data_IF_135495465137
#
_entry.id   IF_135495465137
#
_cell.length_a   1.000
_cell.length_b   1.000
_cell.length_c   1.000
_cell.angle_alpha   90.00
_cell.angle_beta   90.00
_cell.angle_gamma   90.00
#
_symmetry.space_group_name_H-M   'P 1'
#
loop_
_entity.id
_entity.type
_entity.pdbx_description
1 polymer ?
#
# COMPACT_ATOMS: atom_id res chain seq x y z
N UNK A 1 12.16 -10.95 24.14
CA UNK A 1 12.10 -10.22 23.46
C UNK A 1 11.86 -9.02 24.07
N UNK A 2 12.64 -8.04 23.91
CA UNK A 2 12.60 -6.71 24.14
C UNK A 2 11.69 -5.94 23.26
N UNK A 3 10.58 -5.32 23.81
CA UNK A 3 9.79 -4.45 22.77
C UNK A 3 10.81 -3.48 22.14
N UNK A 4 10.85 -3.27 21.44
CA UNK A 4 11.18 -2.16 20.69
C UNK A 4 11.03 -0.37 21.44
N UNK A 5 11.69 -0.32 22.18
CA UNK A 5 11.66 1.37 22.98
C UNK A 5 11.02 1.67 22.67
N UNK A 6 10.23 2.46 21.59
CA UNK A 6 9.85 3.62 20.84
C UNK A 6 8.20 3.12 20.94
N UNK A 7 7.30 2.38 21.46
CA UNK A 7 6.00 1.87 21.41
C UNK A 7 5.42 2.03 23.05
N UNK A 8 6.52 2.38 23.85
CA UNK A 8 6.50 2.81 25.53
C UNK A 8 6.92 4.08 25.97
N UNK A 9 7.25 5.26 25.12
CA UNK A 9 7.02 6.63 25.22
C UNK A 9 6.87 6.93 24.01
N UNK A 10 5.69 7.38 24.54
CA UNK A 10 4.93 8.78 23.39
C UNK A 10 5.70 9.75 23.01
N UNK A 11 6.03 11.02 22.05
CA UNK A 11 6.74 11.95 21.90
C UNK A 11 6.10 12.86 22.45
N UNK A 12 7.10 13.81 23.12
CA UNK A 12 6.68 14.50 24.19
C UNK A 12 5.85 15.81 23.55
N UNK A 13 6.04 16.19 22.23
CA UNK A 13 5.34 17.40 21.53
C UNK A 13 4.32 16.56 21.16
N UNK A 14 3.59 15.51 21.09
CA UNK A 14 2.68 14.81 20.63
C UNK A 14 1.74 14.78 21.74
N UNK A 15 0.84 16.14 22.33
CA UNK A 15 0.32 16.38 23.32
C UNK A 15 -0.89 17.64 22.84
N UNK A 16 -1.48 17.59 23.90
CA UNK A 16 -3.25 18.58 24.17
C UNK A 16 -2.69 19.73 23.72
N UNK A 17 -1.52 20.47 23.14
CA UNK A 17 -1.33 21.87 22.26
C UNK A 17 -1.14 21.74 20.75
N UNK A 18 -0.82 20.25 20.84
CA UNK A 18 -0.72 19.97 19.50
C UNK A 18 -1.99 19.67 18.44
N UNK A 19 -3.12 18.71 19.47
CA UNK A 19 -4.02 18.29 19.15
C UNK A 19 -5.15 19.16 18.97
N UNK A 20 -4.89 20.46 20.06
CA UNK A 20 -5.51 21.62 19.75
C UNK A 20 -5.15 22.84 18.38
N UNK A 21 -4.11 22.20 18.06
CA UNK A 21 -3.90 22.97 16.89
C UNK A 21 -3.87 21.86 15.74
N UNK A 22 -4.11 21.18 15.49
CA UNK A 22 -4.58 20.16 14.33
C UNK A 22 -6.34 19.84 14.45
N UNK A 23 -6.99 19.88 15.27
CA UNK A 23 -8.84 20.39 15.32
C UNK A 23 -8.82 21.68 14.98
N UNK A 24 -7.76 23.08 15.18
CA UNK A 24 -8.41 24.14 14.73
C UNK A 24 -8.17 24.13 13.29
N UNK A 25 -7.23 23.95 13.15
CA UNK A 25 -7.31 23.61 11.03
C UNK A 25 -8.01 22.66 10.74
N UNK A 26 -7.94 21.78 11.26
CA UNK A 26 -9.12 20.48 10.46
C UNK A 26 -10.34 21.27 10.90
N UNK A 27 -11.02 22.26 11.33
CA UNK A 27 -12.36 22.66 11.67
C UNK A 27 -12.19 24.03 10.78
N UNK A 28 -10.99 24.26 10.30
CA UNK A 28 -10.92 26.12 10.05
C UNK A 28 -11.79 26.88 10.80
N UNK A 29 -11.63 26.60 12.68
CA UNK A 29 -12.00 27.34 13.38
C UNK A 29 -10.67 27.75 14.55
N UNK A 30 -10.52 29.12 14.73
CA UNK A 30 -9.82 29.43 15.72
C UNK A 30 -9.76 29.40 16.98
N UNK A 31 -10.85 29.26 17.15
CA UNK A 31 -11.69 29.59 18.51
C UNK A 31 -12.41 28.40 18.77
N UNK A 32 -11.82 26.89 18.26
CA UNK A 32 -11.97 25.40 18.29
C UNK A 32 -11.41 25.25 19.69
N UNK A 33 -11.88 24.53 20.66
CA UNK A 33 -10.85 23.79 22.17
C UNK A 33 -11.55 22.52 21.91
N UNK A 34 -10.38 22.05 23.15
CA UNK A 34 -10.49 20.46 23.51
C UNK A 34 -11.24 20.26 24.28
N UNK A 35 -12.23 19.77 24.68
CA UNK A 35 -13.28 19.04 25.95
C UNK A 35 -12.58 18.53 26.94
N UNK A 36 -11.66 17.62 26.52
CA UNK A 36 -10.86 16.53 27.52
C UNK A 36 -9.31 16.50 26.50
N UNK A 37 -8.47 15.58 27.59
CA UNK A 37 -6.98 15.73 27.36
C UNK A 37 -6.94 14.16 26.60
N UNK A 38 -6.12 14.28 25.27
CA UNK A 38 -6.02 13.19 24.90
C UNK A 38 -4.86 12.11 25.04
N UNK A 39 -6.03 10.66 25.15
CA UNK A 39 -4.86 9.70 25.61
C UNK A 39 -4.34 8.92 24.36
N UNK A 40 -3.28 9.19 24.40
CA UNK A 40 -2.19 8.26 23.25
C UNK A 40 -2.57 6.65 23.43
N UNK A 41 -2.78 5.80 22.44
CA UNK A 41 -2.79 4.65 22.65
C UNK A 41 -2.33 3.91 21.15
N UNK A 42 -1.28 2.65 21.45
CA UNK A 42 -0.29 1.66 20.21
C UNK A 42 -1.55 1.90 18.81
N UNK A 43 -1.10 2.27 17.55
CA UNK A 43 -1.69 2.11 16.78
C UNK A 43 -2.27 0.92 16.33
N UNK A 44 -1.42 -0.70 16.31
CA UNK A 44 -1.34 -1.57 16.32
C UNK A 44 -0.80 -2.35 16.77
N UNK A 45 -0.95 -4.00 16.73
CA UNK A 45 -0.21 -4.33 17.11
C UNK A 45 1.51 -4.51 17.53
N UNK A 46 2.38 -4.93 18.40
CA UNK A 46 3.86 -5.06 18.09
C UNK A 46 3.93 -5.78 17.40
N UNK A 47 5.07 -5.50 16.26
CA UNK A 47 5.26 -5.96 14.83
C UNK A 47 4.83 -6.18 13.88
N UNK A 48 4.06 -4.97 13.72
CA UNK A 48 2.66 -5.23 12.18
C UNK A 48 3.21 -4.15 11.26
N UNK A 49 4.13 -3.20 12.12
CA UNK A 49 3.95 -1.98 11.30
C UNK A 49 5.89 -1.63 11.14
N UNK A 50 6.41 -2.06 9.97
CA UNK A 50 8.14 -2.13 9.37
C UNK A 50 8.95 -0.18 9.47
N UNK A 51 8.14 0.42 9.23
CA UNK A 51 8.42 1.99 8.16
C UNK A 51 7.49 2.60 9.37
N UNK A 52 7.14 2.72 10.34
CA UNK A 52 6.50 4.03 10.96
C UNK A 52 6.20 3.58 12.85
N UNK A 53 6.50 4.60 13.38
CA UNK A 53 5.54 4.50 14.60
C UNK A 53 3.55 4.96 14.72
N UNK A 54 3.04 4.07 15.24
CA UNK A 54 1.53 4.62 14.90
C UNK A 54 0.93 4.85 16.12
N UNK A 55 0.20 5.82 16.44
CA UNK A 55 -0.63 5.65 17.29
C UNK A 55 -1.95 6.15 17.38
N UNK A 56 -2.79 6.07 17.84
CA UNK A 56 -4.42 5.72 17.95
C UNK A 56 -4.99 7.18 19.25
N UNK A 57 -5.80 7.99 18.76
CA UNK A 57 -6.30 8.82 20.25
C UNK A 57 -7.49 9.41 19.68
N UNK A 58 -8.71 9.61 20.62
CA UNK A 58 -9.93 10.38 19.84
C UNK A 58 -10.05 11.55 20.76
N UNK A 59 -9.99 12.44 19.64
CA UNK A 59 -9.85 14.52 19.86
C UNK A 59 -11.04 14.80 20.03
N UNK A 60 -11.51 14.99 21.90
CA UNK A 60 -12.74 15.50 21.80
C UNK A 60 -12.97 17.21 21.87
N UNK A 61 -13.86 17.66 21.06
CA UNK A 61 -13.33 19.28 20.76
C UNK A 61 -14.99 20.31 20.69
N UNK A 62 -14.79 21.13 20.36
CA UNK A 62 -15.81 21.91 20.28
C UNK A 62 -15.51 23.18 19.86
N UNK A 63 -16.18 23.70 18.66
CA UNK A 63 -16.60 25.30 17.93
C UNK A 63 -17.34 26.08 18.46
N UNK A 64 -17.15 27.04 17.84
CA UNK A 64 -17.44 28.41 19.05
C UNK A 64 -19.08 28.52 19.35
N UNK A 65 -19.57 27.50 18.93
CA UNK A 65 -21.37 27.60 19.13
C UNK A 65 -21.47 26.45 19.26
N UNK A 66 -20.74 25.43 18.65
CA UNK A 66 -21.08 23.69 18.43
C UNK A 66 -21.75 22.87 19.86
N UNK A 67 -22.21 21.44 19.85
CA UNK A 67 -22.15 20.70 20.49
C UNK A 67 -20.58 20.07 20.57
N UNK A 68 -20.43 19.47 21.79
CA UNK A 68 -19.28 19.03 21.73
C UNK A 68 -18.94 17.65 20.43
N UNK A 69 -18.15 17.04 19.75
CA UNK A 69 -17.88 16.40 18.68
C UNK A 69 -16.66 15.71 19.11
N UNK A 70 -16.33 14.87 18.51
CA UNK A 70 -15.38 13.92 18.60
C UNK A 70 -15.00 13.47 16.90
N UNK A 71 -13.53 13.01 17.28
CA UNK A 71 -13.24 12.54 16.14
C UNK A 71 -11.94 11.31 16.87
N UNK A 72 -12.11 10.07 15.93
CA UNK A 72 -10.87 9.11 16.22
C UNK A 72 -9.73 9.37 14.87
N UNK A 73 -8.61 9.10 15.50
CA UNK A 73 -7.58 9.38 14.74
C UNK A 73 -6.62 8.39 14.68
N UNK A 74 -5.88 7.73 13.86
CA UNK A 74 -4.56 7.25 13.62
C UNK A 74 -3.56 7.98 13.26
N UNK A 75 -2.54 8.16 13.85
CA UNK A 75 -1.50 8.89 13.80
C UNK A 75 -0.14 8.11 12.99
N UNK A 76 0.43 8.54 11.94
CA UNK A 76 1.82 7.91 11.52
C UNK A 76 2.74 8.66 11.54
N UNK A 77 3.80 8.03 12.05
CA UNK A 77 4.77 8.98 12.90
C UNK A 77 5.88 8.64 11.94
N UNK A 78 7.15 9.49 11.51
CA UNK A 78 8.19 8.62 10.90
C UNK A 78 9.43 8.50 11.64
N UNK A 79 9.99 7.94 12.14
CA UNK A 79 10.90 6.85 13.45
C UNK A 79 12.48 8.06 13.43
N UNK A 80 12.23 8.37 14.38
CA UNK A 80 13.41 9.02 15.01
C UNK A 80 14.96 8.09 14.98
N UNK A 81 14.99 7.13 15.19
CA UNK A 81 15.79 6.29 16.15
C UNK A 81 16.98 6.32 14.74
N UNK A 82 18.46 6.37 14.97
CA UNK A 82 19.51 5.96 14.11
C UNK A 82 19.68 4.61 13.85
N UNK A 83 19.92 4.32 12.17
CA UNK A 83 20.00 3.04 11.97
C UNK A 83 19.45 2.18 11.21
N UNK A 84 19.64 1.17 10.50
CA UNK A 84 19.45 0.70 9.28
C UNK A 84 17.73 1.09 8.63
N UNK A 85 17.14 0.99 9.33
CA UNK A 85 15.48 1.28 9.27
C UNK A 85 15.60 2.61 9.03
N UNK A 86 16.40 3.63 9.76
CA UNK A 86 15.73 5.12 9.30
C UNK A 86 17.25 5.20 8.11
N UNK A 87 17.93 4.76 7.99
CA UNK A 87 18.57 5.07 6.33
C UNK A 87 17.97 4.68 5.18
N UNK A 88 16.98 3.29 5.41
CA UNK A 88 16.09 2.53 4.36
C UNK A 88 15.29 3.74 4.32
N UNK A 89 14.89 4.64 5.00
CA UNK A 89 13.48 5.49 4.99
C UNK A 89 14.11 6.93 5.09
N UNK A 90 15.37 7.14 5.23
CA UNK A 90 16.11 8.40 5.44
C UNK A 90 15.59 8.98 3.83
N UNK A 91 16.35 8.66 2.84
CA UNK A 91 16.09 8.94 1.39
C UNK A 91 15.12 7.91 0.29
N UNK A 92 13.89 8.85 0.49
CA UNK A 92 12.75 8.43 -0.57
C UNK A 92 11.08 9.30 0.03
N UNK A 93 10.91 10.08 -0.59
CA UNK A 93 9.67 10.63 -0.42
C UNK A 93 8.17 9.78 -0.34
N UNK A 94 8.25 8.80 0.45
CA UNK A 94 7.77 7.78 0.82
C UNK A 94 6.42 8.42 1.15
N UNK A 95 6.60 8.99 2.53
CA UNK A 95 5.70 9.69 3.76
C UNK A 95 5.23 10.82 2.77
N UNK A 96 6.02 11.79 2.48
CA UNK A 96 5.29 12.85 1.16
C UNK A 96 4.99 12.27 0.45
N UNK A 97 4.64 11.47 0.07
CA UNK A 97 3.74 10.93 -1.39
C UNK A 97 2.74 10.42 -0.63
N UNK A 98 2.30 9.43 0.58
CA UNK A 98 1.44 9.34 1.29
C UNK A 98 0.46 10.30 1.57
N UNK A 99 1.32 11.65 1.99
CA UNK A 99 0.37 12.94 2.22
C UNK A 99 0.07 13.62 0.68
N UNK A 100 0.69 13.55 0.06
CA UNK A 100 0.12 14.26 -1.24
C UNK A 100 -1.32 13.34 -1.84
N UNK A 101 -0.88 12.02 -1.53
CA UNK A 101 -2.08 10.94 -2.14
C UNK A 101 -3.15 11.55 -1.43
N UNK A 102 -3.67 11.49 0.26
CA UNK A 102 -4.38 12.00 1.28
C UNK A 102 -5.17 13.19 0.65
N UNK A 103 -4.02 14.56 0.23
CA UNK A 103 -4.31 15.69 0.66
C UNK A 103 -4.80 16.29 -1.03
N UNK A 104 -4.26 15.80 -2.17
CA UNK A 104 -4.92 16.21 -3.20
C UNK A 104 -5.33 15.06 -4.10
N UNK A 105 -5.07 13.51 -4.15
CA UNK A 105 -5.35 12.62 -4.79
C UNK A 105 -6.63 12.07 -4.94
N UNK A 106 -6.86 11.40 -3.42
CA UNK A 106 -7.81 11.01 -3.45
C UNK A 106 -9.68 11.95 -3.00
N UNK A 107 -9.42 13.42 -2.52
CA UNK A 107 -10.24 14.19 -2.59
C UNK A 107 -10.59 14.11 -3.99
N UNK A 108 -9.78 14.39 -5.30
CA UNK A 108 -10.00 14.39 -6.38
C UNK A 108 -11.09 13.47 -6.95
N UNK A 109 -9.91 12.17 -6.94
CA UNK A 109 -10.61 10.92 -7.24
C UNK A 109 -11.90 10.99 -7.02
N UNK A 110 -12.52 10.79 -5.28
CA UNK A 110 -13.31 10.99 -4.97
C UNK A 110 -14.78 11.86 -5.59
N UNK A 111 -14.27 12.74 -5.46
CA UNK A 111 -15.24 14.39 -6.28
C UNK A 111 -16.15 13.29 -7.94
N UNK A 112 -14.93 12.95 -9.09
CA UNK A 112 -14.59 12.56 -10.21
C UNK A 112 -15.76 11.08 -9.98
N UNK A 113 -15.24 10.49 -9.29
CA UNK A 113 -16.48 9.44 -9.08
C UNK A 113 -17.41 9.42 -8.12
N UNK A 114 -17.44 10.76 -7.68
CA UNK A 114 -18.95 10.71 -7.06
C UNK A 114 -20.03 11.67 -7.99
N UNK A 115 -19.36 12.04 -9.14
CA UNK A 115 -19.92 12.77 -10.20
C UNK A 115 -20.36 11.94 -11.56
N UNK A 116 -19.97 10.58 -11.64
CA UNK A 116 -20.45 9.97 -12.08
C UNK A 116 -21.37 8.93 -11.41
N UNK A 117 -21.86 8.88 -9.79
CA UNK A 117 -22.92 7.85 -9.43
C UNK A 117 -21.81 6.98 -8.55
N UNK A 118 -20.02 6.83 -8.26
CA UNK A 118 -19.86 5.94 -8.27
C UNK A 118 -18.97 6.45 -6.59
N UNK A 119 -19.50 5.50 -5.52
CA UNK A 119 -18.87 5.66 -4.07
C UNK A 119 -17.34 5.47 -4.13
N UNK A 120 -16.56 6.14 -3.15
CA UNK A 120 -15.02 6.19 -3.00
C UNK A 120 -14.90 6.40 -1.80
N UNK A 121 -14.55 5.33 -0.88
CA UNK A 121 -14.06 5.69 0.39
C UNK A 121 -13.09 5.56 0.57
N UNK A 122 -12.33 6.08 1.53
CA UNK A 122 -11.13 6.50 1.88
C UNK A 122 -10.77 6.98 3.33
N UNK A 123 -10.01 7.03 4.23
CA UNK A 123 -10.04 7.90 5.60
C UNK A 123 -9.66 8.86 5.17
N UNK A 124 -10.50 9.79 6.10
CA UNK A 124 -9.89 11.61 5.61
C UNK A 124 -9.02 11.63 6.41
N UNK A 125 -8.16 12.34 5.42
CA UNK A 125 -7.12 13.33 6.30
C UNK A 125 -7.69 14.79 7.41
N UNK A 126 -7.40 14.11 8.56
CA UNK A 126 -7.33 15.67 9.67
C UNK A 126 -6.28 16.77 9.77
N UNK A 127 -4.90 15.87 9.69
CA UNK A 127 -4.19 17.11 9.60
C UNK A 127 -2.46 16.31 9.38
N UNK A 128 -1.96 16.93 8.33
CA UNK A 128 -0.53 16.27 7.68
C UNK A 128 0.57 17.48 8.05
N UNK A 129 1.86 17.04 8.29
CA UNK A 129 3.04 18.20 8.73
C UNK A 129 4.18 17.36 8.15
N UNK A 130 4.75 17.92 7.13
CA UNK A 130 6.91 17.85 7.29
C UNK A 130 7.29 17.82 8.10
N UNK A 131 7.06 19.62 8.98
CA UNK A 131 7.96 20.13 9.33
C UNK A 131 7.55 20.67 10.66
N UNK A 132 7.82 20.78 11.80
CA UNK A 132 9.48 19.93 12.09
C UNK A 132 9.13 18.63 12.58
N UNK A 133 7.88 18.16 12.54
CA UNK A 133 7.98 16.51 12.38
C UNK A 133 7.30 16.34 11.29
N UNK A 134 7.42 15.06 10.69
CA UNK A 134 6.60 14.10 9.90
C UNK A 134 5.64 13.56 9.96
N UNK A 135 4.75 13.74 10.18
CA UNK A 135 3.06 13.16 10.60
C UNK A 135 2.06 13.18 9.76
N UNK A 136 1.52 12.01 9.84
CA UNK A 136 -0.06 11.76 8.85
C UNK A 136 -1.01 11.85 9.46
N UNK A 137 -2.04 12.48 10.05
CA UNK A 137 -3.23 12.08 10.88
C UNK A 137 -4.22 11.51 9.97
N UNK A 138 -4.46 10.64 10.19
CA UNK A 138 -6.14 9.96 9.43
C UNK A 138 -7.12 9.44 10.35
N UNK A 139 -8.56 10.02 9.94
CA UNK A 139 -9.68 9.19 10.37
C UNK A 139 -9.78 7.80 10.86
N UNK A 140 -9.53 7.29 12.38
CA UNK A 140 -9.27 6.31 12.11
C UNK A 140 -11.18 5.75 12.12
N UNK A 141 -11.24 4.75 10.89
CA UNK A 141 -12.35 4.31 10.47
C UNK A 141 -12.82 2.95 11.37
N UNK A 142 -12.13 2.64 12.20
CA UNK A 142 -11.89 0.85 12.60
C UNK A 142 -13.85 1.39 13.42
N UNK A 143 -14.33 1.94 14.10
CA UNK A 143 -15.47 1.91 14.92
C UNK A 143 -16.26 2.49 14.05
N UNK A 144 -16.01 2.53 12.97
CA UNK A 144 -17.34 2.87 11.47
C UNK A 144 -17.86 1.09 10.86
N UNK A 145 -17.03 0.43 11.60
CA UNK A 145 -16.76 -1.20 11.05
C UNK A 145 -16.36 -1.33 9.74
N UNK A 146 -15.18 -0.95 9.67
CA UNK A 146 -14.14 -1.05 8.63
C UNK A 146 -12.43 -1.38 9.43
N UNK A 147 -12.57 -2.67 8.78
CA UNK A 147 -11.43 -3.64 9.75
C UNK A 147 -11.00 -4.43 8.69
N UNK A 148 -9.48 -4.28 9.11
CA UNK A 148 -8.61 -5.27 8.42
C UNK A 148 -8.92 -7.02 8.14
N UNK A 149 -9.49 -7.17 6.98
CA UNK A 149 -9.27 -8.89 7.18
C UNK A 149 -8.16 -10.09 7.27
N UNK A 150 -8.55 -11.26 6.97
CA UNK A 150 -7.64 -12.38 6.77
C UNK A 150 -7.68 -12.34 5.13
N UNK A 151 -6.49 -13.49 4.76
CA UNK A 151 -7.19 -13.78 3.09
C UNK A 151 -8.52 -14.51 2.45
N UNK A 152 -8.98 -14.04 1.59
CA UNK A 152 -10.09 -13.93 0.49
C UNK A 152 -10.31 -15.12 -0.19
N UNK A 153 -10.94 -16.14 0.72
CA UNK A 153 -11.27 -17.49 0.58
C UNK A 153 -12.50 -18.31 -0.47
N UNK A 154 -13.13 -17.21 -0.73
CA UNK A 154 -14.15 -17.09 -1.92
C UNK A 154 -13.74 -16.02 -3.43
N UNK A 155 -13.92 -16.18 -4.46
CA UNK A 155 -14.07 -15.04 -5.49
C UNK A 155 -15.46 -14.02 -5.14
N UNK A 156 -16.85 -14.49 -4.21
CA UNK A 156 -17.52 -13.24 -4.08
C UNK A 156 -16.75 -12.40 -3.44
N UNK A 157 -15.91 -12.69 -2.28
CA UNK A 157 -15.41 -11.69 -1.09
C UNK A 157 -14.57 -11.11 -1.96
N UNK A 158 -13.70 -11.48 -2.93
CA UNK A 158 -12.52 -10.27 -3.57
C UNK A 158 -13.28 -9.72 -4.41
N UNK A 159 -14.60 -9.03 -4.50
CA UNK A 159 -15.20 -8.32 -5.81
C UNK A 159 -14.92 -7.34 -5.38
N UNK A 160 -15.22 -6.78 -3.88
CA UNK A 160 -15.10 -5.69 -3.62
C UNK A 160 -13.75 -4.88 -3.81
N UNK A 161 -12.66 -6.30 -3.49
CA UNK A 161 -11.50 -5.60 -3.60
C UNK A 161 -11.03 -4.91 -5.21
N UNK A 162 -11.41 -6.04 -6.54
CA UNK A 162 -11.15 -6.05 -7.30
C UNK A 162 -12.08 -4.34 -7.94
N UNK A 163 -13.29 -4.40 -7.16
CA UNK A 163 -14.04 -2.70 -8.12
C UNK A 163 -12.99 -1.65 -6.93
N UNK A 164 -12.73 -2.00 -5.70
CA UNK A 164 -11.71 -0.63 -5.44
C UNK A 164 -10.70 -0.56 -6.10
N UNK A 165 -10.15 -1.41 -6.38
CA UNK A 165 -8.45 -1.15 -7.37
C UNK A 165 -9.11 -0.56 -8.59
N UNK A 166 -10.24 -1.06 -9.37
CA UNK A 166 -10.75 -0.60 -10.60
C UNK A 166 -10.64 1.05 -10.40
N UNK A 167 -11.62 1.08 -9.66
CA UNK A 167 -12.14 2.72 -8.97
C UNK A 167 -10.74 3.43 -9.24
N UNK A 168 -9.54 3.51 -8.47
CA UNK A 168 -8.58 3.96 -8.07
C UNK A 168 -7.83 3.43 -9.49
N UNK A 169 -7.67 3.00 -9.92
CA UNK A 169 -6.92 3.07 -11.63
C UNK A 169 -7.56 3.98 -12.59
N UNK A 170 -8.97 3.54 -12.66
CA UNK A 170 -9.74 4.63 -13.59
C UNK A 170 -9.67 6.03 -13.59
N UNK A 171 -9.93 6.44 -12.16
CA UNK A 171 -9.65 7.43 -11.59
C UNK A 171 -8.89 8.47 -11.86
N UNK A 172 -7.79 7.53 -11.56
CA UNK A 172 -6.09 7.99 -11.81
C UNK A 172 -5.42 8.32 -13.43
N UNK A 173 -6.29 7.57 -14.34
CA UNK A 173 -6.21 7.89 -16.09
C UNK A 173 -6.50 9.39 -16.27
N UNK A 174 -7.84 9.64 -16.06
CA UNK A 174 -8.29 10.70 -16.16
C UNK A 174 -8.16 12.18 -15.77
N UNK A 175 -6.98 11.92 -14.47
CA UNK A 175 -6.58 13.03 -13.36
C UNK A 175 -4.50 12.65 -14.24
N UNK A 176 -4.78 11.54 -15.09
CA UNK A 176 -3.18 11.80 -15.47
C UNK A 176 -2.29 13.10 -16.35
N UNK A 177 -3.21 13.60 -16.95
CA UNK A 177 -3.03 15.72 -17.00
C UNK A 177 -2.68 16.39 -16.38
N UNK A 178 -2.88 15.69 -14.91
CA UNK A 178 -2.41 16.59 -13.69
C UNK A 178 -1.16 16.10 -13.00
N UNK A 179 -0.67 15.19 -13.65
CA UNK A 179 0.34 14.27 -12.58
C UNK A 179 1.26 13.79 -12.95
N UNK A 180 1.98 14.45 -14.50
CA UNK A 180 2.88 14.40 -15.31
C UNK A 180 4.01 15.25 -14.42
N UNK A 181 3.83 15.86 -13.21
CA UNK A 181 4.70 16.26 -12.23
C UNK A 181 5.67 15.62 -11.45
N UNK A 182 4.89 13.94 -10.78
CA UNK A 182 5.55 13.20 -10.16
C UNK A 182 5.80 12.07 -10.62
N UNK A 183 6.17 12.08 -12.14
CA UNK A 183 7.22 10.72 -12.26
C UNK A 183 8.33 11.73 -12.00
N UNK A 184 8.80 12.91 -12.74
CA UNK A 184 10.08 13.12 -12.49
C UNK A 184 11.10 12.78 -10.99
N UNK A 185 10.27 12.87 -9.90
CA UNK A 185 10.08 12.77 -8.15
C UNK A 185 10.52 11.16 -7.87
N UNK A 186 9.84 10.11 -8.93
CA UNK A 186 9.89 8.98 -8.60
C UNK A 186 11.19 8.48 -9.31
N UNK A 187 11.60 8.35 -10.19
CA UNK A 187 12.65 8.57 -11.22
C UNK A 187 14.02 8.50 -10.16
N UNK A 188 13.81 9.85 -9.91
CA UNK A 188 14.90 10.32 -8.43
C UNK A 188 14.77 9.15 -7.38
N UNK A 189 13.82 8.91 -6.41
CA UNK A 189 13.61 8.31 -5.73
C UNK A 189 13.97 6.97 -5.31
N UNK A 190 14.28 6.58 -6.58
CA UNK A 190 14.97 4.78 -7.12
C UNK A 190 15.92 5.05 -7.32
N UNK A 191 17.22 6.54 -7.99
CA UNK A 191 18.04 6.35 -8.10
C UNK A 191 19.08 6.37 -6.70
N UNK A 192 18.50 7.23 -5.92
CA UNK A 192 18.85 7.71 -4.52
C UNK A 192 18.87 6.53 -3.76
N UNK A 193 18.49 5.49 -3.63
CA UNK A 193 17.81 4.08 -3.28
C UNK A 193 19.57 3.26 -3.15
N UNK A 194 19.46 3.64 -4.92
CA UNK A 194 21.14 2.71 -5.64
C UNK A 194 22.05 3.38 -5.35
N UNK A 195 22.11 4.85 -4.84
CA UNK A 195 23.30 5.51 -4.70
C UNK A 195 23.71 5.23 -3.11
N UNK A 196 22.76 5.55 -2.07
CA UNK A 196 22.58 5.37 -1.29
C UNK A 196 23.63 3.57 -0.89
N UNK A 197 23.10 2.66 -1.06
CA UNK A 197 23.76 1.15 -1.31
C UNK A 197 25.28 1.16 -1.80
N UNK A 198 25.64 2.01 -2.94
CA UNK A 198 27.16 2.37 -3.11
C UNK A 198 27.73 3.08 -2.61
N UNK A 199 27.04 4.50 -1.47
CA UNK A 199 27.93 5.14 -0.84
C UNK A 199 28.40 4.56 1.12
N UNK A 200 27.61 3.84 1.13
CA UNK A 200 27.74 3.25 2.45
C UNK A 200 29.14 1.50 2.49
N UNK A 201 29.72 2.39 3.61
CA UNK A 201 30.83 0.95 3.69
C UNK A 201 30.91 -0.29 3.95
N UNK A 202 29.40 -0.36 4.93
CA UNK A 202 28.77 -1.26 5.91
C UNK A 202 28.24 -2.23 4.56
N UNK A 203 27.80 -2.04 3.85
CA UNK A 203 26.81 -2.52 2.88
C UNK A 203 27.62 -2.93 1.60
N UNK A 204 29.05 -2.46 1.32
CA UNK A 204 30.15 -2.39 -0.11
C UNK A 204 30.54 -4.08 -0.48
N UNK A 205 30.24 -5.08 0.97
CA UNK A 205 30.77 -6.37 0.67
C UNK A 205 29.50 -6.90 0.63
N UNK A 206 28.07 -6.63 0.74
CA UNK A 206 26.83 -6.92 0.64
C UNK A 206 26.57 -6.63 -1.52
N UNK A 207 27.17 -5.74 -1.59
CA UNK A 207 27.11 -5.35 -3.04
C UNK A 207 27.58 -6.16 -4.00
N UNK A 208 28.27 -7.63 -3.75
CA UNK A 208 28.88 -8.32 -4.68
C UNK A 208 27.92 -9.51 -4.78
N UNK A 209 27.96 -10.13 -3.76
CA UNK A 209 26.61 -11.18 -3.31
C UNK A 209 25.33 -10.80 -3.75
N UNK A 210 25.18 -9.55 -3.42
CA UNK A 210 23.48 -8.78 -3.97
C UNK A 210 23.98 -8.63 -5.56
N UNK A 211 24.94 -8.06 -5.90
CA UNK A 211 25.45 -8.07 -7.50
C UNK A 211 24.81 -9.44 -7.98
N UNK A 212 25.41 -10.57 -7.56
CA UNK A 212 25.90 -12.36 -7.88
C UNK A 212 24.14 -12.74 -7.61
N UNK A 213 23.16 -12.48 -6.81
CA UNK A 213 22.04 -12.63 -6.78
C UNK A 213 21.04 -11.89 -7.72
N UNK A 214 21.06 -10.93 -8.00
CA UNK A 214 21.01 -9.52 -8.22
C UNK A 214 20.80 -9.09 -9.95
N UNK A 215 21.46 -9.36 -10.30
CA UNK A 215 22.19 -8.37 -11.52
C UNK A 215 21.13 -8.45 -12.46
N UNK A 216 20.28 -9.59 -12.73
CA UNK A 216 19.33 -9.73 -13.98
C UNK A 216 18.08 -9.61 -13.33
N UNK A 217 17.95 -10.13 -12.17
CA UNK A 217 16.60 -10.72 -11.83
C UNK A 217 15.82 -8.93 -10.95
N UNK A 218 16.71 -8.91 -10.43
CA UNK A 218 16.49 -6.75 -9.86
C UNK A 218 16.53 -5.87 -11.20
N UNK A 219 17.23 -5.50 -12.18
CA UNK A 219 17.23 -5.19 -13.09
C UNK A 219 16.05 -5.08 -14.05
N UNK A 220 15.71 -6.37 -14.41
CA UNK A 220 14.28 -6.84 -14.55
C UNK A 220 12.84 -6.80 -13.86
N UNK A 221 13.31 -6.66 -12.63
CA UNK A 221 11.87 -6.54 -11.48
C UNK A 221 11.93 -4.57 -11.47
N UNK A 222 12.96 -4.28 -11.87
CA UNK A 222 12.68 -2.17 -11.79
C UNK A 222 12.11 -1.85 -13.10
N UNK A 223 12.63 -3.04 -13.76
CA UNK A 223 11.96 -2.70 -15.73
C UNK A 223 10.90 -3.01 -15.90
N UNK A 224 10.53 -4.27 -15.14
CA UNK A 224 8.93 -4.35 -14.97
C UNK A 224 8.29 -3.08 -14.43
N UNK A 225 8.31 -2.38 -13.63
CA UNK A 225 8.08 -1.48 -12.63
C UNK A 225 7.48 -0.37 -13.54
N UNK A 226 8.42 -0.36 -15.16
CA UNK A 226 8.53 1.46 -15.55
C UNK A 226 6.89 0.83 -16.98
N UNK A 227 6.53 2.07 -16.49
CA UNK A 227 5.57 2.69 -17.49
C UNK A 227 5.55 1.45 -18.97
N UNK A 228 4.68 1.09 -18.95
CA UNK A 228 4.01 0.67 -20.16
C UNK A 228 4.05 1.13 -21.44
N UNK A 229 4.86 0.89 -22.40
CA UNK A 229 4.42 1.14 -24.17
C UNK A 229 3.07 0.88 -24.53
N UNK A 230 2.81 -0.04 -24.27
CA UNK A 230 1.56 -1.07 -24.95
C UNK A 230 0.46 -0.88 -23.96
N UNK A 231 0.43 -0.80 -22.95
CA UNK A 231 -1.04 -0.52 -22.14
C UNK A 231 -1.22 0.83 -20.96
N UNK A 232 -2.58 0.94 -21.29
CA UNK A 232 -2.78 2.35 -20.45
C UNK A 232 -2.23 2.24 -19.07
N UNK A 233 -1.17 2.73 -18.94
CA UNK A 233 -0.78 2.96 -17.13
C UNK A 233 -1.64 4.02 -16.58
N UNK A 234 -1.61 3.47 -15.18
CA UNK A 234 -2.46 4.05 -14.18
C UNK A 234 -1.36 4.38 -12.94
N UNK A 235 -2.13 5.26 -11.80
CA UNK A 235 -1.61 5.50 -11.09
C UNK A 235 -1.65 4.10 -10.20
N UNK A 236 -0.93 3.41 -9.66
CA UNK A 236 -0.64 1.60 -8.90
C UNK A 236 -0.93 2.20 -7.53
N UNK A 237 -1.74 1.24 -6.98
CA UNK A 237 -1.38 1.56 -5.49
C UNK A 237 -0.12 1.09 -4.69
N UNK A 238 0.76 0.18 -5.36
CA UNK A 238 2.07 -0.43 -5.31
C UNK A 238 1.98 -1.31 -4.18
N UNK A 239 1.31 -1.35 -2.96
CA UNK A 239 1.76 -1.86 -2.08
C UNK A 239 -0.04 -2.76 -1.88
N UNK A 240 -0.94 -3.58 -2.61
CA UNK A 240 -2.13 -3.98 -2.89
C UNK A 240 -2.04 -5.34 -2.16
N UNK A 241 -2.20 -5.38 -0.80
CA UNK A 241 -2.12 -6.69 -0.10
C UNK A 241 -2.89 -6.38 0.76
N UNK A 242 -3.21 -7.96 1.56
CA UNK A 242 -4.15 -8.12 2.29
C UNK A 242 -4.96 -7.14 3.59
N UNK A 243 -3.42 -7.01 4.15
CA UNK A 243 -3.06 -6.07 5.03
C UNK A 243 -3.64 -4.18 5.21
N UNK A 244 -3.41 -4.09 4.04
CA UNK A 244 -3.92 -2.65 3.06
C UNK A 244 -5.52 -2.73 2.62
N UNK A 245 -6.11 -3.69 2.98
CA UNK A 245 -7.66 -3.54 2.55
C UNK A 245 -8.21 -3.70 4.15
N UNK A 246 -9.39 -2.66 3.98
CA UNK A 246 -10.49 -2.57 5.04
C UNK A 246 -11.26 -2.95 4.44
N UNK A 247 -12.57 -4.16 5.20
CA UNK A 247 -13.10 -4.85 4.67
C UNK A 247 -14.40 -3.97 5.41
N UNK A 248 -15.76 -3.43 5.07
CA UNK A 248 -17.29 -3.51 5.66
C UNK A 248 -18.02 -5.13 5.41
N UNK A 249 -18.55 -5.18 6.77
CA UNK A 249 -19.14 -6.55 6.43
C UNK A 249 -20.48 -6.44 6.63
N UNK A 250 -21.53 -7.25 6.14
CA UNK A 250 -22.87 -7.41 6.08
C UNK A 250 -23.42 -8.33 6.96
N UNK A 251 -24.56 -7.88 7.63
CA UNK A 251 -24.84 -8.80 9.17
C UNK A 251 -24.59 -10.30 8.65
N UNK A 252 -24.94 -10.75 7.40
CA UNK A 252 -24.72 -12.55 7.19
C UNK A 252 -22.78 -12.93 6.47
N UNK A 253 -21.84 -11.80 6.90
CA UNK A 253 -20.54 -11.81 7.01
C UNK A 253 -20.05 -11.57 6.03
N UNK A 254 -20.65 -11.25 4.89
CA UNK A 254 -20.15 -11.20 3.49
C UNK A 254 -19.65 -9.88 3.19
N UNK A 255 -18.10 -9.68 2.40
CA UNK A 255 -17.87 -8.69 2.53
C UNK A 255 -18.27 -7.53 1.76
N UNK A 256 -19.22 -6.65 2.26
CA UNK A 256 -20.43 -5.78 1.53
C UNK A 256 -19.44 -4.65 0.66
N UNK A 257 -18.21 -3.98 1.12
CA UNK A 257 -17.32 -2.75 0.46
C UNK A 257 -15.58 -3.35 1.09
N UNK A 258 -14.50 -2.79 0.32
CA UNK A 258 -13.01 -2.59 0.61
C UNK A 258 -12.64 -1.22 -0.09
N UNK A 259 -12.02 -0.73 1.15
CA UNK A 259 -11.44 0.12 1.41
C UNK A 259 -9.84 0.15 1.09
N UNK A 260 -8.98 0.84 0.93
CA UNK A 260 -7.83 1.00 0.66
C UNK A 260 -7.55 1.71 1.33
N UNK A 261 -5.99 1.21 2.12
CA UNK A 261 -5.41 2.52 2.66
C UNK A 261 -3.55 2.31 2.78
N UNK A 262 -2.57 3.02 2.91
CA UNK A 262 -1.68 3.36 3.37
C UNK A 262 -0.73 3.30 1.45
N UNK A 263 -0.86 4.27 1.17
CA UNK A 263 -0.86 4.73 0.12
C UNK A 263 0.71 5.14 -0.51
N UNK A 264 1.64 4.62 0.94
CA UNK A 264 2.76 5.07 0.52
C UNK A 264 3.99 4.97 -0.53
N UNK A 265 3.62 3.85 -1.81
CA UNK A 265 4.50 3.53 -2.76
C UNK A 265 3.46 3.47 -4.06
N UNK A 266 2.63 4.43 -4.50
CA UNK A 266 1.86 4.53 -5.58
C UNK A 266 3.06 5.17 -6.67
N UNK A 267 2.76 4.69 -7.57
CA UNK A 267 3.63 4.95 -9.05
C UNK A 267 2.57 4.73 -10.00
N UNK A 268 2.87 5.54 -11.19
CA UNK A 268 2.63 5.14 -12.59
C UNK A 268 2.89 4.71 -13.64
N UNK A 269 2.77 3.25 -13.35
CA UNK A 269 2.98 2.15 -14.05
C UNK A 269 1.95 1.32 -14.74
N UNK A 270 1.78 -0.14 -15.19
CA UNK A 270 1.28 -0.85 -15.99
C UNK A 270 -0.06 -1.18 -15.23
N UNK A 271 -1.20 -1.18 -14.58
CA UNK A 271 -2.02 -1.95 -13.76
C UNK A 271 -1.72 -3.16 -13.05
N UNK A 272 -1.07 -4.05 -14.35
CA UNK A 272 -0.23 -5.08 -13.46
C UNK A 272 0.48 -5.56 -12.55
N UNK A 273 0.94 -4.55 -11.85
CA UNK A 273 1.45 -4.66 -10.50
C UNK A 273 0.83 -5.13 -9.92
N UNK A 274 -0.80 -4.15 -9.11
CA UNK A 274 -1.17 -4.42 -8.47
C UNK A 274 -2.36 -5.55 -9.03
N UNK A 275 -2.66 -6.09 -9.87
CA UNK A 275 -2.91 -7.50 -10.22
C UNK A 275 -2.33 -8.57 -10.08
N UNK A 276 -1.19 -8.21 -9.54
CA UNK A 276 -0.43 -9.70 -9.16
C UNK A 276 -0.54 -9.59 -8.02
N UNK A 277 -0.54 -8.77 -6.97
CA UNK A 277 -0.58 -8.59 -5.66
C UNK A 277 -2.43 -9.05 -5.49
N UNK A 278 -3.13 -8.31 -6.09
CA UNK A 278 -4.54 -9.22 -6.10
C UNK A 278 -4.46 -10.78 -5.81
N UNK A 279 -3.64 -11.40 -6.95
CA UNK A 279 -3.65 -12.71 -7.56
C UNK A 279 -2.94 -13.30 -6.26
N UNK A 280 -1.88 -13.12 -5.87
CA UNK A 280 -1.23 -13.71 -5.03
C UNK A 280 -0.88 -13.19 -3.82
N UNK A 281 -1.65 -11.89 -3.33
CA UNK A 281 -1.45 -12.05 -1.43
C UNK A 281 -2.53 -11.82 -1.03
N UNK A 282 -3.55 -11.75 -2.00
CA UNK A 282 -5.11 -11.29 -1.27
C UNK A 282 -5.79 -12.43 -1.15
N UNK A 283 -6.04 -13.21 -2.86
CA UNK A 283 -6.47 -14.33 -2.33
C UNK A 283 -6.05 -15.75 -1.86
N UNK A 284 -7.13 -16.63 -1.27
CA UNK A 284 -5.93 -18.14 -1.52
C UNK A 284 -5.75 -18.26 -2.88
N UNK A 285 -4.43 -19.34 -3.43
CA UNK A 285 -4.45 -20.30 -4.27
C UNK A 285 -5.56 -21.22 -4.46
N UNK A 286 -5.67 -21.65 -4.19
CA UNK A 286 -7.01 -22.63 -4.60
C UNK A 286 -8.44 -21.38 -5.41
N UNK A 287 -8.29 -20.34 -4.87
CA UNK A 287 -9.22 -19.35 -5.53
C UNK A 287 -8.58 -18.91 -6.66
N UNK A 288 -7.07 -18.47 -6.77
CA UNK A 288 -6.63 -17.88 -7.67
C UNK A 288 -6.68 -19.11 -8.86
N UNK A 289 -6.13 -20.55 -8.72
CA UNK A 289 -6.54 -21.53 -9.73
C UNK A 289 -7.76 -21.79 -10.22
N UNK A 290 -8.92 -21.60 -9.36
CA UNK A 290 -10.08 -21.63 -10.08
C UNK A 290 -10.48 -20.25 -10.67
N UNK A 291 -10.45 -18.85 -10.43
CA UNK A 291 -10.94 -17.61 -11.21
C UNK A 291 -9.97 -16.92 -11.63
N UNK A 292 -8.63 -17.03 -11.53
CA UNK A 292 -7.57 -15.79 -12.18
C UNK A 292 -8.58 -15.43 -13.09
N UNK A 293 -8.36 -16.14 -14.20
CA UNK A 293 -8.97 -15.49 -15.72
C UNK A 293 -10.69 -14.23 -15.25
N UNK A 294 -11.48 -15.43 -14.51
CA UNK A 294 -12.35 -14.53 -14.22
C UNK A 294 -12.23 -13.32 -12.92
N UNK A 295 -11.49 -13.05 -12.35
CA UNK A 295 -10.73 -11.73 -11.71
C UNK A 295 -10.37 -10.82 -12.66
N UNK A 296 -9.20 -11.33 -13.29
CA UNK A 296 -8.91 -10.44 -14.68
C UNK A 296 -10.21 -9.65 -15.65
N UNK A 297 -10.81 -10.64 -15.48
CA UNK A 297 -12.11 -10.17 -16.52
C UNK A 297 -12.71 -9.01 -15.89
N UNK A 298 -13.34 -9.15 -14.86
CA UNK A 298 -13.84 -8.08 -13.44
C UNK A 298 -13.15 -7.07 -13.65
N UNK A 299 -12.19 -7.16 -13.21
CA UNK A 299 -11.22 -5.84 -13.11
C UNK A 299 -11.51 -5.04 -14.75
N UNK A 300 -11.34 -5.64 -15.70
CA UNK A 300 -11.37 -5.42 -17.01
C UNK A 300 -12.87 -4.50 -17.42
N UNK A 301 -13.90 -5.07 -17.08
CA UNK A 301 -15.37 -5.08 -17.45
C UNK A 301 -14.94 -3.68 -16.56
N UNK A 302 -15.05 -3.73 -15.20
CA UNK A 302 -15.41 -2.39 -13.98
C UNK A 302 -14.43 -1.28 -14.38
N UNK A 303 -12.89 -1.10 -14.94
CA UNK A 303 -12.09 -0.37 -15.41
C UNK A 303 -12.50 0.11 -16.96
N UNK A 304 -12.75 -0.81 -17.70
CA UNK A 304 -13.32 -0.03 -18.61
C UNK A 304 -14.56 1.02 -18.49
N UNK A 305 -15.61 0.43 -18.18
CA UNK A 305 -16.94 1.26 -17.42
C UNK A 305 -16.67 2.52 -17.26
N UNK A 306 -15.62 2.49 -16.24
CA UNK A 306 -15.48 3.40 -15.36
C UNK A 306 -14.81 4.83 -15.93
N UNK A 307 -13.96 4.23 -17.17
CA UNK A 307 -13.12 5.09 -17.91
C UNK A 307 -14.01 5.24 -18.86
N UNK A 308 -14.88 4.55 -19.53
CA UNK A 308 -16.22 5.42 -20.51
C UNK A 308 -17.17 6.42 -19.43
N UNK A 309 -17.57 5.98 -18.38
CA UNK A 309 -18.55 6.85 -17.18
C UNK A 309 -17.50 8.26 -17.20
N UNK A 310 -16.22 8.07 -16.85
CA UNK A 310 -15.17 9.81 -16.19
C UNK A 310 -15.19 10.66 -17.77
N UNK A 311 -15.35 9.95 -19.23
CA UNK A 311 -15.24 10.61 -20.00
C UNK A 311 -13.81 10.33 -21.10
N UNK A 312 -13.17 9.08 -20.61
CA UNK A 312 -11.62 8.79 -21.07
C UNK A 312 -11.91 9.07 -22.69
N UNK A 313 -11.47 9.70 -23.36
CA UNK A 313 -11.67 9.60 -24.90
C UNK A 313 -10.10 8.78 -25.78
N UNK A 314 -9.48 8.30 -24.67
CA UNK A 314 -8.14 7.55 -24.96
C UNK A 314 -8.31 6.24 -25.51
N UNK A 315 -7.45 5.44 -26.03
CA UNK A 315 -7.02 4.22 -26.25
C UNK A 315 -7.22 3.52 -24.86
N UNK A 316 -8.52 2.48 -24.37
CA UNK A 316 -8.37 1.55 -23.63
C UNK A 316 -7.45 0.25 -23.59
N UNK A 317 -6.99 0.19 -22.51
CA UNK A 317 -6.05 -1.61 -23.13
C UNK A 317 -7.44 -2.49 -23.56
N UNK A 318 -6.94 -3.69 -24.21
CA UNK A 318 -8.15 -4.56 -24.42
C UNK A 318 -7.69 -5.72 -23.44
N UNK A 319 -8.70 -6.43 -23.11
CA UNK A 319 -8.27 -7.47 -22.29
C UNK A 319 -7.03 -8.36 -22.99
N UNK A 320 -7.34 -8.47 -24.50
CA UNK A 320 -5.90 -9.75 -24.50
C UNK A 320 -4.94 -9.10 -24.20
N UNK A 321 -4.37 -7.43 -24.22
CA UNK A 321 -3.60 -6.93 -24.02
C UNK A 321 -3.14 -7.09 -23.00
N UNK A 322 -4.19 -6.84 -21.73
CA UNK A 322 -3.64 -6.95 -20.96
C UNK A 322 -3.16 -8.60 -20.04
N UNK A 323 -4.04 -9.58 -20.69
CA UNK A 323 -3.37 -10.76 -20.49
C UNK A 323 -1.81 -10.89 -21.03
N UNK A 324 -1.53 -10.53 -22.30
CA UNK A 324 -0.24 -10.27 -22.94
C UNK A 324 0.80 -9.26 -22.09
N UNK A 325 0.09 -8.30 -21.23
CA UNK A 325 0.89 -7.37 -20.39
C UNK A 325 1.30 -8.16 -18.74
N UNK A 326 0.39 -9.09 -18.71
CA UNK A 326 0.20 -9.91 -17.38
C UNK A 326 1.84 -11.00 -17.76
N UNK A 327 1.29 -11.36 -18.91
CA UNK A 327 2.51 -12.44 -19.30
C UNK A 327 4.11 -11.61 -19.58
N UNK A 328 3.80 -10.48 -20.21
CA UNK A 328 5.44 -9.70 -20.21
C UNK A 328 5.90 -9.52 -19.02
N UNK A 329 5.39 -8.94 -17.45
CA UNK A 329 5.47 -8.71 -16.83
C UNK A 329 5.48 -9.77 -15.20
N UNK A 330 5.61 -10.96 -15.88
CA UNK A 330 5.85 -12.28 -15.45
C UNK A 330 6.91 -12.39 -14.10
N UNK A 331 8.21 -11.22 -14.38
CA UNK A 331 8.87 -11.05 -13.34
C UNK A 331 8.52 -10.51 -12.39
N UNK A 332 7.69 -9.58 -12.20
CA UNK A 332 6.83 -9.39 -10.92
C UNK A 332 6.00 -10.39 -10.21
N UNK A 333 5.26 -11.45 -10.85
CA UNK A 333 4.61 -12.38 -9.67
C UNK A 333 5.38 -13.44 -9.29
N UNK A 334 6.64 -14.02 -10.10
CA UNK A 334 7.81 -14.59 -9.70
C UNK A 334 8.43 -14.02 -8.68
N UNK A 335 8.76 -12.67 -8.04
CA UNK A 335 8.89 -11.83 -7.07
C UNK A 335 8.24 -12.31 -6.03
N UNK A 336 6.92 -11.89 -6.45
CA UNK A 336 5.45 -11.79 -5.48
C UNK A 336 5.95 -13.30 -4.63
N UNK A 337 6.27 -14.55 -5.35
CA UNK A 337 6.00 -15.44 -4.71
C UNK A 337 7.71 -16.17 -4.30
N UNK A 338 8.74 -15.80 -4.79
CA UNK A 338 10.11 -15.86 -4.02
C UNK A 338 9.89 -14.89 -2.93
N UNK A 339 9.56 -13.63 -2.78
CA UNK A 339 9.58 -12.23 -1.91
C UNK A 339 8.80 -12.76 -0.87
N UNK A 340 7.69 -12.69 -0.86
CA UNK A 340 6.10 -11.98 -0.23
C UNK A 340 5.12 -13.58 0.13
N UNK A 341 5.04 -14.37 -0.83
CA UNK A 341 4.56 -15.32 -0.81
C UNK A 341 4.97 -16.56 0.68
N UNK A 342 6.24 -16.68 0.98
CA UNK A 342 6.70 -17.27 2.13
C UNK A 342 5.81 -17.12 3.38
N UNK A 343 5.41 -15.78 3.14
CA UNK A 343 4.69 -15.09 4.42
C UNK A 343 3.18 -15.55 4.85
N UNK A 344 2.91 -16.44 3.92
CA UNK A 344 1.01 -16.53 4.36
C UNK A 344 1.49 -17.57 5.08
N UNK A 345 2.88 -18.49 5.36
CA UNK A 345 3.12 -20.01 5.76
C UNK A 345 3.67 -20.12 7.33
N UNK A 346 4.31 -18.91 7.79
CA UNK A 346 4.41 -18.17 8.92
C UNK A 346 3.96 -17.34 9.52
N UNK A 347 4.24 -17.77 11.21
CA UNK A 347 3.73 -16.60 12.00
C UNK A 347 4.81 -15.41 11.75
N UNK A 348 4.40 -14.52 11.35
CA UNK A 348 5.12 -13.43 10.89
C UNK A 348 6.09 -12.67 12.29
N UNK A 349 5.02 -13.10 13.90
CA UNK A 349 5.78 -12.39 14.67
C UNK A 349 6.72 -13.07 14.79
N UNK A 350 7.36 -13.99 14.59
CA UNK A 350 8.55 -14.70 14.64
C UNK A 350 9.45 -15.01 13.70
N UNK A 351 9.43 -14.04 12.78
CA UNK A 351 10.07 -13.57 11.56
C UNK A 351 11.52 -12.58 12.12
N UNK A 352 12.90 -13.01 11.77
CA UNK A 352 13.55 -12.62 12.11
C UNK A 352 13.55 -11.19 10.80
N UNK A 353 13.22 -10.44 10.69
CA UNK A 353 13.44 -9.72 9.25
C UNK A 353 14.54 -9.02 9.25
N UNK A 354 15.13 -8.73 10.28
CA UNK A 354 17.10 -7.94 9.79
C UNK A 354 17.79 -8.92 9.28
N UNK A 355 17.57 -10.26 9.77
CA UNK A 355 18.48 -11.42 9.26
C UNK A 355 18.22 -11.62 7.83
N UNK A 356 16.63 -11.29 7.72
CA UNK A 356 15.96 -11.25 6.30
C UNK A 356 16.74 -10.65 5.44
N UNK A 357 16.24 -9.06 5.54
CA UNK A 357 17.03 -8.10 5.14
C UNK A 357 18.25 -8.08 4.69
N UNK A 358 19.75 -8.49 5.81
CA UNK A 358 20.67 -8.47 5.58
C UNK A 358 21.08 -9.66 4.67
N UNK A 359 20.51 -10.56 4.20
CA UNK A 359 20.46 -11.40 3.18
C UNK A 359 21.48 -13.50 4.38
N UNK A 360 21.26 -12.87 5.79
CA UNK A 360 21.81 -14.17 6.71
C UNK A 360 20.28 -14.78 7.15
N UNK A 361 19.06 -14.47 6.44
CA UNK A 361 17.67 -15.29 6.96
C UNK A 361 17.76 -16.59 6.12
N UNK A 362 17.10 -17.26 6.82
CA UNK A 362 16.67 -18.30 5.92
C UNK A 362 15.09 -18.51 5.64
N UNK A 363 14.97 -18.86 4.16
CA UNK A 363 13.21 -18.61 3.77
C UNK A 363 12.49 -19.17 4.68
N UNK A 364 11.24 -18.52 5.46
CA UNK A 364 10.97 -19.37 6.42
C UNK A 364 9.77 -20.39 6.57
N UNK A 365 9.02 -20.39 4.87
CA UNK A 365 8.21 -21.42 4.59
C UNK A 365 8.81 -22.48 4.24
N UNK A 366 9.90 -22.23 4.41
CA UNK A 366 11.18 -23.62 3.69
C UNK A 366 10.82 -24.90 3.80
N UNK A 367 10.15 -24.51 5.28
CA UNK A 367 9.99 -26.18 5.71
C UNK A 367 7.96 -26.54 5.81
N UNK A 368 7.51 -26.11 5.09
CA UNK A 368 6.35 -26.50 4.93
C UNK A 368 5.49 -27.38 3.86
N UNK A 369 5.36 -28.31 3.66
CA UNK A 369 4.94 -29.29 2.64
C UNK A 369 3.85 -28.57 1.71
N UNK A 370 3.14 -27.97 2.14
CA UNK A 370 1.87 -26.83 1.52
C UNK A 370 2.45 -25.72 0.58
N UNK A 371 3.72 -24.84 0.63
CA UNK A 371 4.43 -24.32 0.10
C UNK A 371 5.34 -24.88 -0.81
N UNK A 372 6.08 -25.78 -0.66
CA UNK A 372 6.58 -26.64 -1.31
C UNK A 372 6.34 -27.41 -2.76
N UNK A 373 4.82 -28.09 -2.40
CA UNK A 373 4.45 -28.13 -3.84
C UNK A 373 3.52 -27.05 -4.43
N UNK A 374 3.23 -25.69 -3.70
CA UNK A 374 2.71 -24.57 -4.80
C UNK A 374 3.85 -24.04 -5.41
N UNK A 375 5.00 -24.18 -4.81
CA UNK A 375 5.99 -23.26 -5.45
C UNK A 375 6.89 -24.61 -6.42
N UNK A 376 6.43 -25.64 -6.13
CA UNK A 376 7.07 -26.53 -7.24
C UNK A 376 6.85 -26.17 -8.91
N UNK A 377 4.74 -26.31 -8.49
CA UNK A 377 3.36 -26.04 -9.59
C UNK A 377 3.98 -24.72 -10.14
N UNK A 378 4.26 -23.46 -9.28
CA UNK A 378 4.02 -22.11 -9.62
C UNK A 378 5.65 -21.50 -10.18
N UNK A 379 6.52 -22.46 -9.94
CA UNK A 379 7.76 -22.43 -10.80
C UNK A 379 8.06 -23.06 -12.42
N UNK A 380 7.48 -23.85 -12.08
CA UNK A 380 7.16 -24.85 -13.34
C UNK A 380 6.27 -24.48 -13.97
N UNK A 381 5.42 -23.60 -13.86
CA UNK A 381 4.37 -22.59 -14.60
C UNK A 381 5.23 -21.81 -15.55
N UNK A 382 5.79 -20.97 -14.68
CA UNK A 382 7.26 -20.08 -15.43
C UNK A 382 7.72 -20.23 -16.14
N UNK A 383 8.29 -21.09 -16.13
CA UNK A 383 9.80 -22.48 -16.75
C UNK A 383 9.10 -22.80 -17.86
N UNK A 384 7.93 -23.04 -17.99
CA UNK A 384 6.88 -23.35 -19.61
C UNK A 384 6.28 -22.04 -19.93
N UNK A 385 6.27 -20.80 -19.40
CA UNK A 385 5.66 -19.32 -19.64
C UNK A 385 7.14 -19.08 -20.10
N UNK A 386 8.00 -19.24 -20.22
CA UNK A 386 9.57 -18.55 -20.85
C UNK A 386 10.08 -17.25 -19.58
N UNK A 387 9.03 -17.20 -18.35
CA UNK A 387 9.52 -15.91 -17.60
C UNK A 387 10.82 -15.88 -17.16
N UNK A 388 11.36 -17.52 -16.82
CA UNK A 388 12.95 -17.72 -15.87
C UNK A 388 13.94 -17.88 -17.37
N UNK A 389 13.64 -17.64 -18.98
CA UNK A 389 14.34 -17.44 -20.01
C UNK A 389 15.61 -16.73 -19.45
N UNK A 390 16.57 -16.75 -19.93
CA UNK A 390 17.87 -15.79 -20.03
C UNK A 390 18.32 -14.39 -20.44
#
# INVERSE_FOLDING_TARGET
MEVPRDENNSPVWLNDDFFLQVIREFTHDPNARLCHGCKLRPGTKPGEHFASVMYRTTIHYRCQQGKEASVDVIMKIKPYQPGLKKDVLEEGDLFLREIRIYSQVLPEMKRRLEEIGETFNYPRLIYASEKPHTILILEDVSAKGWQTGGYITSFEEVVPAIKAIAKFHASSVVMEQDFKALDGMLKKSFNDLLDFMRSTEEFAQLVLPVQKLQGKLLHHLIESYRPSSECLNVLVHGDFHSKNLLHQQRPNGEVQDTMLIDYQICSWTTPVVDLYYLLDTIVDQSVKEQHRDAMVYLYYEEFRRLLHQLGWLGRVTSLQELHIELLRKGAIELFHYVALYPYRFVDRSKIDFEALLSGKGSNPAASSPVYRRVMREVLTKFLHQGVMEP
#
